data_IF_313939981365
#
_entry.id   IF_313939981365
#
_cell.length_a   1.000
_cell.length_b   1.000
_cell.length_c   1.000
_cell.angle_alpha   90.00
_cell.angle_beta   90.00
_cell.angle_gamma   90.00
#
_symmetry.space_group_name_H-M   'P 1'
#
loop_
_entity.id
_entity.type
_entity.pdbx_description
1 polymer ?
#
# COMPACT_ATOMS: atom_id res chain seq x y z
N UNK A 1 -4.35 -3.57 -17.73
CA UNK A 1 -4.78 -2.69 -16.28
C UNK A 1 -5.67 -3.77 -15.22
N UNK A 2 -5.49 -4.22 -14.59
CA UNK A 2 -6.31 -4.85 -13.49
C UNK A 2 -7.31 -4.47 -12.57
N UNK A 3 -8.69 -5.38 -12.07
CA UNK A 3 -9.85 -4.78 -11.66
C UNK A 3 -9.22 -4.45 -10.12
N UNK A 4 -10.35 -3.99 -9.54
CA UNK A 4 -10.15 -4.37 -8.23
C UNK A 4 -10.19 -5.01 -7.49
N UNK A 5 -10.93 -6.08 -7.44
CA UNK A 5 -10.79 -7.29 -6.96
C UNK A 5 -9.46 -8.33 -7.38
N UNK A 6 -8.36 -8.01 -8.37
CA UNK A 6 -7.48 -8.43 -8.18
C UNK A 6 -6.31 -7.55 -7.80
N UNK A 7 -6.44 -6.44 -7.07
CA UNK A 7 -5.70 -5.32 -6.53
C UNK A 7 -5.65 -5.94 -5.08
N UNK A 8 -7.13 -6.53 -4.79
CA UNK A 8 -7.23 -6.73 -3.11
C UNK A 8 -6.65 -7.96 -3.06
N UNK A 9 -6.57 -8.83 -4.19
CA UNK A 9 -5.74 -9.71 -3.81
C UNK A 9 -4.30 -10.29 -3.74
N UNK A 10 -3.71 -8.92 -4.46
CA UNK A 10 -2.39 -8.78 -4.47
C UNK A 10 -2.47 -8.12 -2.97
N UNK A 11 -2.81 -6.85 -2.62
CA UNK A 11 -2.52 -6.53 -0.96
C UNK A 11 -2.84 -7.64 -0.39
N UNK A 12 -3.46 -8.54 -0.33
CA UNK A 12 -3.55 -9.22 0.98
C UNK A 12 -2.62 -10.42 0.83
N UNK A 13 -2.25 -10.82 -0.50
CA UNK A 13 -0.97 -11.32 -0.72
C UNK A 13 0.29 -10.58 -0.10
N UNK A 14 0.39 -9.92 -0.37
CA UNK A 14 1.58 -8.71 0.08
C UNK A 14 1.64 -8.54 1.50
N UNK A 15 0.54 -7.92 2.18
CA UNK A 15 0.23 -8.25 3.72
C UNK A 15 0.97 -9.14 4.48
N UNK A 16 -0.01 -10.69 3.68
CA UNK A 16 0.46 -11.89 4.65
C UNK A 16 2.01 -12.03 4.52
N UNK A 17 2.48 -11.46 3.04
CA UNK A 17 4.17 -11.60 3.18
C UNK A 17 4.65 -10.62 4.34
N UNK A 18 4.27 -9.37 3.74
CA UNK A 18 4.93 -8.03 5.23
C UNK A 18 4.91 -8.44 6.63
N UNK A 19 3.94 -9.23 6.84
CA UNK A 19 3.38 -9.86 8.39
C UNK A 19 4.33 -10.63 9.06
N UNK A 20 4.36 -11.57 8.08
CA UNK A 20 5.56 -13.31 7.93
C UNK A 20 6.82 -12.39 7.92
N UNK A 21 6.91 -11.61 7.19
CA UNK A 21 9.11 -10.80 7.42
C UNK A 21 9.22 -9.98 8.45
N UNK A 22 8.33 -9.47 8.44
CA UNK A 22 8.04 -8.48 10.06
C UNK A 22 7.99 -9.34 11.36
N UNK A 23 7.71 -10.54 11.48
CA UNK A 23 7.65 -11.27 12.88
C UNK A 23 9.08 -11.53 12.95
N UNK A 24 9.59 -12.42 11.77
CA UNK A 24 10.68 -13.11 12.12
C UNK A 24 12.26 -11.99 11.78
N UNK A 25 12.30 -10.72 11.36
CA UNK A 25 12.79 -9.89 11.19
C UNK A 25 13.70 -9.13 12.00
N UNK A 26 14.84 -9.68 12.41
CA UNK A 26 15.73 -9.15 13.63
C UNK A 26 16.01 -7.52 13.96
N UNK A 27 15.62 -6.45 12.66
CA UNK A 27 15.67 -5.41 13.19
C UNK A 27 14.03 -5.25 14.03
N UNK A 28 15.54 -3.34 14.25
CA UNK A 28 14.67 -2.64 15.11
C UNK A 28 12.94 -2.20 15.34
N UNK A 29 12.04 -1.77 15.72
CA UNK A 29 10.86 -1.17 15.46
C UNK A 29 11.06 -0.21 14.31
N UNK A 30 11.79 0.75 15.09
CA UNK A 30 11.58 2.07 13.95
C UNK A 30 12.56 1.60 12.77
N UNK A 31 13.27 0.73 12.25
CA UNK A 31 13.49 0.59 11.25
C UNK A 31 12.42 0.09 10.61
N UNK A 32 11.69 -1.11 11.16
CA UNK A 32 10.55 -1.76 10.57
C UNK A 32 9.46 -0.99 10.14
N UNK A 33 9.16 0.53 10.61
CA UNK A 33 8.08 1.53 10.49
C UNK A 33 8.32 2.00 9.05
N UNK A 34 9.90 2.59 9.43
CA UNK A 34 10.34 2.90 7.68
C UNK A 34 9.96 2.06 6.56
N UNK A 35 10.49 0.92 6.72
CA UNK A 35 9.84 -0.68 5.45
C UNK A 35 8.69 -0.49 5.45
N UNK A 36 7.59 -0.44 6.90
CA UNK A 36 6.00 -0.30 6.52
C UNK A 36 5.71 0.79 5.67
N UNK A 37 5.81 2.13 5.86
CA UNK A 37 5.76 3.49 5.23
C UNK A 37 6.39 3.04 3.96
N UNK A 38 7.40 2.52 2.90
CA UNK A 38 8.01 2.59 1.89
C UNK A 38 6.85 1.55 1.15
N UNK A 39 6.35 0.45 1.95
CA UNK A 39 5.88 -1.02 1.26
C UNK A 39 4.63 -0.26 0.97
N UNK A 40 3.89 0.66 1.93
CA UNK A 40 2.55 1.33 1.54
C UNK A 40 2.77 2.23 0.45
N UNK A 41 3.58 3.06 0.59
CA UNK A 41 4.09 4.30 -0.30
C UNK A 41 3.77 3.16 -2.06
N UNK A 42 5.00 1.88 -1.96
CA UNK A 42 4.87 1.22 -3.00
C UNK A 42 3.79 0.44 -3.76
N UNK A 43 2.35 0.13 -2.74
CA UNK A 43 1.05 -0.25 -3.23
C UNK A 43 0.33 0.95 -3.32
N UNK A 44 0.53 2.23 -2.53
CA UNK A 44 -0.10 3.45 -3.48
C UNK A 44 0.14 3.67 -5.00
N UNK A 45 0.97 3.70 -5.36
CA UNK A 45 1.56 4.26 -6.66
C UNK A 45 1.23 2.79 -7.46
N UNK A 46 1.49 1.62 -7.18
CA UNK A 46 0.68 0.34 -7.64
C UNK A 46 -0.97 0.43 -7.88
N UNK A 47 -1.54 0.80 -7.14
CA UNK A 47 -3.13 1.34 -7.39
C UNK A 47 -3.62 2.19 -8.15
N UNK A 48 -2.70 3.61 -8.31
CA UNK A 48 -2.89 4.94 -8.70
C UNK A 48 -2.22 4.57 -10.65
N UNK A 49 -1.68 3.48 -10.53
CA UNK A 49 -0.71 3.16 -12.33
C UNK A 49 -1.79 2.00 -12.75
N UNK A 50 -2.95 0.88 -11.81
CA UNK A 50 -3.78 0.57 -12.17
C UNK A 50 -5.32 1.20 -12.63
N UNK A 51 -5.16 2.68 -11.95
CA UNK A 51 -6.35 3.45 -12.13
C UNK A 51 -7.16 3.52 -11.60
N UNK A 52 -6.84 2.65 -9.77
CA UNK A 52 -7.50 2.93 -8.48
C UNK A 52 -6.74 3.47 -7.63
N UNK A 53 -8.02 3.63 -6.69
CA UNK A 53 -7.43 4.22 -5.40
C UNK A 53 -6.88 3.32 -4.20
N UNK A 54 -5.97 3.34 -3.67
CA UNK A 54 -5.13 2.39 -2.94
C UNK A 54 -6.15 2.40 -1.69
N UNK A 55 -6.64 3.67 -1.30
CA UNK A 55 -7.51 3.55 0.26
C UNK A 55 -9.15 3.05 0.03
N UNK A 56 -9.83 3.19 -1.02
CA UNK A 56 -11.37 2.39 -1.25
C UNK A 56 -11.38 1.36 -2.31
N UNK A 57 -10.25 1.26 -3.20
CA UNK A 57 -10.67 0.29 -4.29
C UNK A 57 -11.42 0.99 -5.53
N UNK A 58 -11.99 2.32 -5.49
CA UNK A 58 -12.34 2.76 -6.86
C UNK A 58 -12.01 2.87 -7.63
N UNK A 59 -12.29 3.34 -9.32
CA UNK A 59 -11.61 4.26 -10.19
C UNK A 59 -11.36 5.40 -9.49
N UNK A 60 -10.00 5.98 -9.69
CA UNK A 60 -9.37 7.46 -9.56
C UNK A 60 -10.37 8.22 -10.10
N UNK A 61 -11.44 8.75 -11.69
CA UNK A 61 -12.33 9.64 -11.65
C UNK A 61 -13.48 9.79 -10.36
N UNK A 62 -13.69 8.74 -9.48
CA UNK A 62 -14.99 8.46 -8.74
C UNK A 62 -14.24 8.76 -7.34
N UNK A 63 -13.18 8.75 -7.21
CA UNK A 63 -12.88 8.56 -5.72
C UNK A 63 -13.03 9.70 -5.29
N UNK A 64 -13.69 9.91 -4.05
CA UNK A 64 -13.75 10.88 -3.35
C UNK A 64 -12.83 11.18 -1.99
N UNK A 65 -11.84 10.28 -1.93
CA UNK A 65 -10.44 9.88 -0.96
C UNK A 65 -9.89 11.33 -0.97
N UNK A 66 -9.55 12.02 -0.11
CA UNK A 66 -8.63 13.15 0.07
C UNK A 66 -7.14 12.04 -0.24
N UNK A 67 -6.46 12.12 -1.25
CA UNK A 67 -5.67 11.38 -1.05
C UNK A 67 -4.36 11.89 -0.19
N UNK A 68 -4.28 11.16 0.70
CA UNK A 68 -3.17 11.72 1.45
C UNK A 68 -2.03 12.59 1.17
N UNK A 69 -2.13 13.78 1.21
CA UNK A 69 -1.00 14.51 0.79
C UNK A 69 0.29 13.69 0.68
N UNK A 70 1.04 13.96 -0.09
CA UNK A 70 2.36 13.27 -0.71
C UNK A 70 3.28 13.89 0.25
N UNK A 71 3.59 13.46 1.41
CA UNK A 71 4.72 13.92 2.00
C UNK A 71 3.76 13.76 3.57
N UNK A 72 4.89 12.39 4.42
CA UNK A 72 5.28 12.46 5.44
C UNK A 72 6.82 11.81 5.48
N UNK A 73 7.50 13.21 4.81
CA UNK A 73 8.95 13.26 5.20
C UNK A 73 9.67 14.36 6.12
N UNK A 74 9.24 14.18 7.24
CA UNK A 74 9.70 15.50 8.65
C UNK A 74 10.66 14.25 9.00
#
# INVERSE_FOLDING_TARGET
>A
MKNSNELHQIYRRSLQNMRAWMGDSPLRFDEKLGIIDAWQEELRIYYRENGHCYACGEQLDGCLCHEPLEGWVQ
#
